data_IF_959798179445
#
_entry.id   IF_959798179445
#
_cell.length_a   1.000
_cell.length_b   1.000
_cell.length_c   1.000
_cell.angle_alpha   90.00
_cell.angle_beta   90.00
_cell.angle_gamma   90.00
#
_symmetry.space_group_name_H-M   'P 1'
#
loop_
_entity.id
_entity.type
_entity.pdbx_description
1 polymer ?
#
# COMPACT_ATOMS: atom_id res chain seq x y z
N UNK A 1 0.71 -16.88 13.22
CA UNK A 1 -0.48 -16.82 13.31
C UNK A 1 -1.10 -17.73 12.31
N UNK A 2 -1.68 -18.74 11.98
CA UNK A 2 -2.03 -19.49 11.01
C UNK A 2 -3.74 -19.25 10.42
N UNK A 3 -3.92 -18.30 10.04
CA UNK A 3 -5.54 -18.02 9.83
C UNK A 3 -5.56 -18.28 8.43
N UNK A 4 -5.70 -20.16 8.14
CA UNK A 4 -6.17 -20.57 7.46
C UNK A 4 -7.86 -20.78 7.47
N UNK A 5 -8.71 -20.06 7.58
CA UNK A 5 -9.66 -19.97 7.72
C UNK A 5 -10.81 -19.71 6.28
N UNK A 6 -11.61 -20.33 6.01
CA UNK A 6 -12.60 -20.23 4.57
C UNK A 6 -13.67 -19.75 5.46
N UNK A 7 -14.00 -18.37 4.61
CA UNK A 7 -14.57 -17.45 4.92
C UNK A 7 -16.37 -18.14 4.83
N UNK A 8 -17.10 -18.39 6.06
CA UNK A 8 -18.03 -19.42 5.87
C UNK A 8 -19.40 -18.63 5.81
N UNK A 9 -19.59 -17.33 5.73
CA UNK A 9 -20.55 -16.22 6.15
C UNK A 9 -19.96 -14.80 5.57
N UNK A 10 -21.33 -14.27 5.42
CA UNK A 10 -20.88 -12.80 4.61
C UNK A 10 -22.66 -11.93 5.04
N UNK A 11 -22.19 -10.98 5.87
CA UNK A 11 -23.62 -9.79 5.51
C UNK A 11 -23.58 -9.21 4.25
N UNK A 12 -24.37 -9.44 3.38
CA UNK A 12 -24.72 -8.87 2.52
C UNK A 12 -25.79 -8.09 1.97
N UNK A 13 -26.21 -6.63 2.19
CA UNK A 13 -27.16 -6.11 1.90
C UNK A 13 -28.27 -6.65 3.53
N UNK A 14 -27.35 -6.76 4.63
CA UNK A 14 -27.84 -6.23 5.62
C UNK A 14 -28.48 -8.03 6.09
N UNK A 15 -28.11 -8.73 5.09
CA UNK A 15 -28.63 -10.69 5.55
C UNK A 15 -27.48 -11.40 5.25
N UNK A 16 -27.76 -12.37 6.27
CA UNK A 16 -26.36 -13.22 6.89
C UNK A 16 -26.60 -14.03 5.43
N UNK A 17 -25.45 -14.69 4.58
CA UNK A 17 -25.53 -15.65 3.57
C UNK A 17 -24.21 -16.70 4.24
N UNK A 18 -24.66 -17.67 3.51
CA UNK A 18 -23.57 -18.72 3.81
C UNK A 18 -23.23 -19.58 2.51
N UNK A 19 -24.12 -19.02 1.50
CA UNK A 19 -23.59 -19.44 0.06
C UNK A 19 -22.29 -19.35 -0.36
N UNK A 20 -21.73 -19.67 -0.79
CA UNK A 20 -19.94 -19.81 -0.85
C UNK A 20 -20.45 -18.92 -2.59
N UNK A 21 -21.29 -19.25 -3.65
CA UNK A 21 -21.15 -18.91 -4.44
C UNK A 21 -21.42 -17.05 -4.40
N UNK A 22 -22.56 -16.96 -3.74
CA UNK A 22 -23.07 -15.52 -3.61
C UNK A 22 -21.89 -14.71 -2.87
N UNK A 23 -21.34 -15.35 -2.31
CA UNK A 23 -20.45 -14.90 -1.47
C UNK A 23 -19.00 -14.37 -2.48
N UNK A 24 -18.73 -15.67 -3.44
CA UNK A 24 -17.59 -14.72 -4.29
C UNK A 24 -18.60 -14.42 -4.65
N UNK A 25 -19.38 -13.91 -5.37
CA UNK A 25 -19.57 -12.72 -6.14
C UNK A 25 -19.70 -11.92 -6.21
N UNK A 26 -20.33 -11.46 -4.60
CA UNK A 26 -20.29 -10.38 -3.72
C UNK A 26 -19.06 -9.49 -3.76
N UNK A 27 -17.91 -10.38 -3.51
CA UNK A 27 -16.63 -10.17 -3.14
C UNK A 27 -16.06 -9.52 -4.19
N UNK A 28 -16.31 -9.89 -5.49
CA UNK A 28 -15.39 -9.61 -6.42
C UNK A 28 -16.40 -8.62 -7.12
N UNK A 29 -17.27 -8.57 -7.21
CA UNK A 29 -18.36 -7.10 -7.33
C UNK A 29 -17.62 -5.87 -6.55
N UNK A 30 -17.69 -6.14 -5.41
CA UNK A 30 -17.46 -4.99 -4.11
C UNK A 30 -16.07 -4.67 -4.62
N UNK A 31 -14.77 -5.32 -4.48
CA UNK A 31 -13.60 -5.17 -4.96
C UNK A 31 -13.39 -4.71 -6.60
N UNK A 32 -14.55 -5.20 -7.39
CA UNK A 32 -14.50 -4.44 -8.81
C UNK A 32 -14.68 -2.93 -9.02
N UNK A 33 -16.36 -3.14 -8.71
CA UNK A 33 -16.48 -1.70 -7.96
C UNK A 33 -15.44 -0.71 -7.36
N UNK A 34 -15.14 -1.10 -6.48
CA UNK A 34 -13.95 -0.13 -5.33
C UNK A 34 -12.87 0.51 -6.50
N UNK A 35 -12.09 -0.58 -7.00
CA UNK A 35 -10.98 -0.16 -7.37
C UNK A 35 -10.90 0.18 -9.26
N UNK A 36 -12.24 0.14 -9.52
CA UNK A 36 -12.48 0.46 -10.94
C UNK A 36 -13.29 1.93 -11.16
N UNK A 37 -13.90 2.86 -9.36
CA UNK A 37 -14.29 3.88 -8.94
C UNK A 37 -13.41 5.20 -9.70
N UNK A 38 -14.18 5.71 -10.81
CA UNK A 38 -13.40 6.63 -11.69
C UNK A 38 -13.18 8.22 -10.56
N UNK A 39 -11.59 8.46 -10.40
CA UNK A 39 -11.20 9.49 -9.85
C UNK A 39 -11.73 10.82 -10.49
N UNK A 40 -12.67 10.98 -11.31
CA UNK A 40 -13.43 12.25 -11.87
C UNK A 40 -14.44 12.90 -10.54
N UNK A 41 -13.86 12.53 -9.42
CA UNK A 41 -14.40 13.41 -8.74
C UNK A 41 -13.18 14.83 -7.65
N UNK A 42 -12.21 14.69 -8.48
CA UNK A 42 -11.21 15.75 -7.82
C UNK A 42 -11.37 16.87 -8.79
N UNK A 43 -12.31 17.76 -8.35
CA UNK A 43 -11.97 18.98 -9.10
C UNK A 43 -11.59 19.74 -7.86
N UNK A 44 -10.34 19.56 -7.25
CA UNK A 44 -9.61 20.29 -7.03
C UNK A 44 -8.71 21.04 -7.96
N UNK A 45 -8.68 22.52 -8.14
CA UNK A 45 -8.06 23.27 -9.16
C UNK A 45 -6.53 23.06 -9.01
N UNK A 46 -5.58 22.26 -9.55
CA UNK A 46 -4.50 21.75 -9.26
C UNK A 46 -3.57 22.99 -9.82
N UNK A 47 -3.87 24.30 -10.05
CA UNK A 47 -3.43 25.17 -10.21
C UNK A 47 -2.62 26.02 -8.99
N UNK A 48 -3.41 25.47 -8.02
CA UNK A 48 -3.06 26.12 -6.19
C UNK A 48 -1.80 25.29 -6.23
N UNK A 49 -1.64 24.13 -6.42
CA UNK A 49 -0.31 22.55 -6.56
C UNK A 49 0.68 23.62 -7.29
N UNK A 50 0.36 23.68 -8.42
CA UNK A 50 1.50 24.15 -9.41
C UNK A 50 2.52 25.05 -8.56
N UNK A 51 3.47 25.13 -8.22
CA UNK A 51 4.30 25.98 -7.45
C UNK A 51 4.88 25.62 -5.95
N UNK A 52 4.00 25.16 -5.28
CA UNK A 52 4.08 24.27 -4.42
C UNK A 52 5.22 23.19 -4.25
N UNK A 53 4.74 22.19 -5.06
CA UNK A 53 5.79 21.13 -5.23
C UNK A 53 6.66 21.67 -5.76
N UNK A 54 8.01 21.58 -5.36
CA UNK A 54 9.11 21.47 -5.74
C UNK A 54 9.71 20.63 -6.47
N UNK A 55 9.87 20.66 -7.93
CA UNK A 55 10.79 19.53 -8.82
C UNK A 55 11.51 19.36 -8.46
N UNK A 56 12.23 18.06 -7.53
CA UNK A 56 12.67 17.05 -6.84
C UNK A 56 13.30 15.99 -7.53
N UNK A 57 12.33 16.25 -8.99
CA UNK A 57 12.96 14.48 -10.38
C UNK A 57 13.42 15.82 -11.12
N UNK A 58 15.15 15.05 -11.50
CA UNK A 58 15.72 15.68 -12.66
C UNK A 58 15.21 14.68 -14.33
N UNK A 59 15.32 15.62 -15.28
CA UNK A 59 14.64 14.90 -16.40
C UNK A 59 15.13 13.57 -16.90
N UNK A 60 16.40 13.60 -16.50
CA UNK A 60 17.43 12.62 -16.80
C UNK A 60 16.40 11.12 -15.68
N UNK A 61 16.31 11.70 -14.40
CA UNK A 61 15.92 10.70 -13.21
C UNK A 61 14.48 10.26 -13.74
N UNK A 62 13.96 11.30 -14.15
CA UNK A 62 12.16 10.94 -15.01
C UNK A 62 12.29 9.92 -16.41
N UNK A 63 13.01 10.42 -17.11
CA UNK A 63 13.36 9.32 -18.42
C UNK A 63 13.72 8.09 -17.91
N UNK A 64 14.57 7.55 -16.99
CA UNK A 64 15.12 6.16 -16.37
C UNK A 64 14.05 5.50 -15.35
N UNK A 65 12.74 6.51 -14.82
CA UNK A 65 11.83 6.00 -14.08
C UNK A 65 10.41 5.46 -15.08
N UNK A 66 11.00 6.01 -15.75
CA UNK A 66 9.76 5.52 -17.16
C UNK A 66 10.54 4.86 -18.29
N UNK A 67 11.67 4.52 -18.11
CA UNK A 67 12.33 3.65 -18.90
C UNK A 67 12.17 2.15 -18.60
N UNK A 68 11.96 1.43 -19.85
CA UNK A 68 11.94 -0.40 -19.30
C UNK A 68 13.58 -0.98 -18.36
N UNK A 69 12.80 -1.39 -17.65
CA UNK A 69 13.98 -2.02 -16.67
C UNK A 69 14.85 -3.40 -17.41
N UNK A 70 16.34 -3.16 -16.83
CA UNK A 70 17.47 -3.81 -17.51
C UNK A 70 17.24 -5.48 -17.15
N UNK A 71 17.47 -6.33 -17.84
CA UNK A 71 17.75 -7.69 -17.47
C UNK A 71 18.64 -7.90 -16.25
N UNK A 72 19.01 -6.65 -15.63
CA UNK A 72 20.01 -6.85 -14.29
C UNK A 72 19.12 -6.62 -13.47
N UNK A 73 18.45 -5.47 -13.62
CA UNK A 73 17.18 -5.42 -12.44
C UNK A 73 16.72 -6.21 -12.61
N UNK A 74 15.62 -7.03 -13.50
CA UNK A 74 14.95 -8.18 -13.38
C UNK A 74 15.55 -8.94 -12.59
N UNK A 75 16.92 -9.88 -12.92
CA UNK A 75 17.71 -10.87 -12.25
C UNK A 75 17.54 -10.14 -10.98
N UNK A 76 18.15 -8.94 -10.83
CA UNK A 76 18.24 -9.10 -9.10
C UNK A 76 16.92 -9.12 -8.26
N UNK A 77 15.51 -8.32 -8.73
CA UNK A 77 13.94 -8.57 -8.12
C UNK A 77 13.60 -9.80 -8.22
N UNK A 78 14.27 -10.65 -9.56
CA UNK A 78 13.46 -12.24 -9.57
C UNK A 78 14.31 -12.97 -8.00
N UNK A 79 15.73 -12.60 -8.31
CA UNK A 79 16.43 -13.73 -7.20
C UNK A 79 16.88 -13.15 -6.01
N UNK A 80 16.25 -11.81 -5.45
CA UNK A 80 16.34 -11.53 -4.24
C UNK A 80 14.74 -11.74 -3.67
N UNK A 81 13.70 -11.99 -4.39
CA UNK A 81 12.08 -12.51 -3.74
C UNK A 81 12.91 -13.91 -2.83
N UNK A 82 12.26 -13.95 -1.61
CA UNK A 82 11.73 -15.46 -1.21
C UNK A 82 11.11 -16.20 -2.27
N UNK A 83 11.59 -17.52 -2.29
CA UNK A 83 10.98 -18.51 -2.68
C UNK A 83 9.67 -19.49 -2.82
N UNK A 84 9.29 -18.90 -1.62
CA UNK A 84 8.00 -19.84 -0.99
C UNK A 84 6.77 -18.52 -0.74
N UNK A 85 7.16 -17.11 -1.78
CA UNK A 85 6.36 -16.11 -0.90
C UNK A 85 5.12 -15.62 -1.90
N UNK A 86 4.76 -16.76 -2.89
CA UNK A 86 3.74 -16.87 -3.78
C UNK A 86 3.57 -18.56 -4.23
N UNK A 87 2.49 -18.67 -4.64
CA UNK A 87 2.25 -20.56 -5.22
C UNK A 87 2.25 -20.65 -6.35
N UNK A 88 2.94 -19.77 -7.63
CA UNK A 88 3.48 -20.48 -8.85
C UNK A 88 2.90 -18.82 -10.04
N UNK A 89 4.12 -19.18 -10.85
CA UNK A 89 3.97 -18.08 -11.70
C UNK A 89 2.10 -17.69 -12.37
N UNK A 90 1.40 -18.43 -12.58
CA UNK A 90 0.67 -18.57 -12.98
C UNK A 90 -0.85 -18.33 -12.33
N UNK A 91 -0.50 -18.29 -10.93
CA UNK A 91 -1.46 -18.52 -9.59
C UNK A 91 -2.44 -16.86 -9.55
N UNK A 92 -3.46 -16.62 -9.36
CA UNK A 92 -3.98 -15.69 -9.26
C UNK A 92 -4.78 -16.14 -7.95
N UNK A 93 -4.33 -15.81 -6.86
CA UNK A 93 -4.47 -16.50 -5.82
C UNK A 93 -4.83 -15.26 -4.69
N UNK A 94 -6.89 -14.57 -4.71
CA UNK A 94 -6.65 -13.37 -3.87
C UNK A 94 -7.40 -14.18 -2.36
N UNK A 95 -6.62 -13.61 -1.25
CA UNK A 95 -6.60 -13.75 0.47
C UNK A 95 -7.60 -12.71 1.06
N UNK A 96 -8.56 -12.98 1.89
CA UNK A 96 -8.61 -12.10 2.43
C UNK A 96 -8.13 -12.38 4.01
N UNK A 97 -7.62 -10.78 4.24
CA UNK A 97 -7.31 -10.87 5.76
C UNK A 97 -7.99 -9.48 6.33
N UNK A 98 -8.30 -10.70 7.41
CA UNK A 98 -9.67 -9.72 8.44
C UNK A 98 -8.84 -8.35 8.83
N UNK A 99 -9.72 -6.95 8.95
CA UNK A 99 -8.85 -5.78 9.64
C UNK A 99 -9.31 -5.64 10.70
N UNK A 100 -10.80 -6.95 11.08
CA UNK A 100 -11.29 -6.69 12.42
C UNK A 100 -11.68 -7.57 12.66
N UNK A 101 -11.60 -8.24 14.45
CA UNK A 101 -12.38 -9.13 14.46
C UNK A 101 -13.92 -9.67 14.86
N UNK A 102 -13.95 -10.87 14.36
CA UNK A 102 -15.43 -11.17 14.15
C UNK A 102 -16.08 -10.38 12.72
N UNK A 103 -15.25 -9.95 12.04
CA UNK A 103 -15.91 -9.42 10.46
C UNK A 103 -17.11 -9.69 9.72
N UNK A 104 -18.13 -9.53 9.91
CA UNK A 104 -18.98 -9.68 9.04
C UNK A 104 -19.36 -8.98 7.95
N UNK A 105 -18.91 -7.93 7.75
CA UNK A 105 -19.27 -7.59 5.70
C UNK A 105 -17.80 -7.59 5.14
N UNK A 106 -18.10 -7.32 4.03
CA UNK A 106 -16.69 -7.33 3.05
C UNK A 106 -15.88 -6.03 3.11
N UNK A 107 -16.70 -4.86 3.57
CA UNK A 107 -15.32 -3.80 3.49
C UNK A 107 -14.33 -3.60 4.80
N UNK A 108 -14.86 -4.87 5.58
CA UNK A 108 -13.71 -5.08 7.18
C UNK A 108 -12.67 -6.29 6.94
N UNK A 109 -12.58 -6.36 5.49
CA UNK A 109 -11.41 -7.51 5.16
C UNK A 109 -10.58 -6.39 3.91
N UNK A 110 -9.30 -7.13 4.50
CA UNK A 110 -8.18 -6.34 3.03
C UNK A 110 -7.70 -7.56 2.13
N UNK A 111 -8.38 -7.19 0.67
CA UNK A 111 -7.57 -8.08 -0.09
C UNK A 111 -6.46 -8.30 -0.56
N UNK A 112 -5.68 -9.30 -0.67
CA UNK A 112 -4.17 -9.65 -0.80
C UNK A 112 -3.95 -10.86 -1.69
N UNK A 113 -3.65 -10.01 -3.06
CA UNK A 113 -3.40 -10.38 -4.43
C UNK A 113 -2.14 -11.07 -4.17
N UNK A 114 -2.08 -12.32 -4.38
CA UNK A 114 -0.76 -13.06 -4.24
C UNK A 114 -0.71 -14.01 -5.61
N UNK A 115 -0.08 -12.88 -6.62
CA UNK A 115 0.17 -13.14 -7.71
C UNK A 115 1.97 -13.25 -8.06
N UNK A 116 2.82 -13.93 -8.40
CA UNK A 116 4.16 -13.90 -8.45
C UNK A 116 4.63 -12.44 -9.29
N UNK A 117 3.83 -12.44 -10.47
CA UNK A 117 4.07 -11.17 -11.66
C UNK A 117 4.08 -9.98 -11.21
N UNK A 118 2.86 -9.47 -10.54
CA UNK A 118 2.46 -8.55 -10.35
C UNK A 118 3.60 -8.23 -9.03
N UNK A 119 4.28 -9.28 -8.21
CA UNK A 119 4.83 -9.10 -7.14
C UNK A 119 6.01 -8.81 -7.74
N UNK A 120 6.86 -9.30 -8.75
CA UNK A 120 7.82 -8.66 -9.37
C UNK A 120 7.91 -7.53 -9.74
N UNK A 121 6.95 -7.39 -10.62
CA UNK A 121 6.64 -5.79 -11.24
C UNK A 121 6.85 -4.62 -10.22
N UNK A 122 5.95 -4.89 -8.99
CA UNK A 122 5.83 -4.37 -7.99
C UNK A 122 7.18 -4.24 -7.12
N UNK A 123 8.16 -5.23 -7.03
CA UNK A 123 9.54 -5.15 -6.53
C UNK A 123 10.18 -3.77 -7.53
N UNK A 124 10.16 -4.32 -8.67
CA UNK A 124 10.95 -3.50 -9.65
C UNK A 124 10.69 -2.02 -9.70
N UNK A 125 9.41 -1.87 -9.74
CA UNK A 125 8.96 -0.10 -9.39
C UNK A 125 9.05 0.41 -8.36
N UNK A 126 9.29 -0.52 -7.00
CA UNK A 126 10.26 0.16 -5.74
C UNK A 126 11.45 0.64 -5.90
N UNK A 127 12.53 -0.31 -6.44
CA UNK A 127 13.89 -0.77 -6.54
C UNK A 127 14.45 0.67 -7.29
N UNK A 128 12.93 0.99 -8.21
CA UNK A 128 13.48 2.11 -9.63
C UNK A 128 13.34 3.52 -8.47
N UNK A 129 11.96 3.42 -8.39
CA UNK A 129 11.32 4.35 -7.02
C UNK A 129 12.49 4.78 -5.72
N UNK A 130 13.04 3.85 -5.37
CA UNK A 130 14.14 3.92 -3.83
C UNK A 130 14.87 5.05 -4.63
N UNK A 131 15.42 5.61 -5.94
CA UNK A 131 16.48 6.32 -5.97
C UNK A 131 16.12 7.34 -6.00
N UNK A 132 14.78 7.92 -5.87
CA UNK A 132 14.14 9.61 -5.27
C UNK A 132 13.14 9.37 -4.31
N UNK A 133 12.84 8.54 -3.88
CA UNK A 133 11.83 8.25 -2.69
C UNK A 133 12.09 9.66 -2.13
N UNK A 134 13.26 9.51 -0.76
CA UNK A 134 13.80 9.68 0.13
C UNK A 134 13.98 11.36 -0.58
N UNK A 135 13.81 11.90 -1.59
CA UNK A 135 14.46 13.51 -1.63
C UNK A 135 12.22 13.64 -2.32
N UNK A 136 11.63 13.46 -2.72
CA UNK A 136 10.27 13.42 -2.87
C UNK A 136 9.65 13.44 -2.02
N UNK A 137 9.31 12.59 -1.37
CA UNK A 137 8.53 12.36 0.22
C UNK A 137 9.50 13.15 1.12
N UNK A 138 8.04 13.67 1.67
CA UNK A 138 9.05 14.62 2.87
C UNK A 138 9.58 13.80 4.32
N UNK A 139 10.48 15.26 4.40
CA UNK A 139 11.23 14.59 5.80
C UNK A 139 10.44 14.09 6.74
N UNK A 140 9.35 14.63 6.92
CA UNK A 140 8.31 14.21 7.94
C UNK A 140 7.78 12.53 8.42
N UNK A 141 7.83 12.12 6.73
CA UNK A 141 7.44 10.56 6.57
C UNK A 141 8.43 9.83 7.22
N UNK A 142 8.60 8.83 8.02
CA UNK A 142 9.73 8.13 8.61
C UNK A 142 9.55 6.67 8.17
N UNK A 143 8.31 6.43 7.84
CA UNK A 143 7.85 4.72 7.44
C UNK A 143 7.93 4.72 5.98
N UNK A 144 8.52 3.55 5.76
CA UNK A 144 9.00 3.08 4.38
C UNK A 144 9.95 4.00 3.44
N UNK A 145 10.71 4.82 4.13
CA UNK A 145 11.75 5.13 3.66
C UNK A 145 13.13 4.48 3.72
N UNK A 146 14.24 4.37 2.82
CA UNK A 146 15.21 4.14 3.35
C UNK A 146 15.94 4.51 4.61
N UNK A 147 16.55 4.16 5.72
CA UNK A 147 17.27 4.61 6.45
C UNK A 147 16.38 5.86 6.85
N UNK A 148 15.30 5.71 7.22
CA UNK A 148 14.16 6.85 8.10
C UNK A 148 13.44 5.63 8.95
N UNK A 149 13.48 5.33 10.51
CA UNK A 149 12.67 4.63 11.47
C UNK A 149 11.62 5.22 11.98
N UNK A 150 10.86 4.18 12.32
CA UNK A 150 9.47 4.04 12.27
C UNK A 150 9.49 4.87 14.14
N UNK A 151 10.67 4.69 14.62
CA UNK A 151 11.00 4.88 15.84
C UNK A 151 11.23 6.27 16.78
N UNK A 152 11.96 7.28 15.65
CA UNK A 152 11.82 8.29 15.30
C UNK A 152 10.88 9.17 15.29
N UNK A 153 9.47 8.87 14.66
CA UNK A 153 8.29 9.47 15.22
C UNK A 153 8.17 9.28 16.52
N UNK A 154 8.16 8.25 17.35
CA UNK A 154 7.59 7.93 18.50
C UNK A 154 8.49 8.88 19.21
N UNK A 155 9.73 9.21 19.48
CA UNK A 155 10.92 9.95 19.77
C UNK A 155 10.35 11.11 19.63
N UNK A 156 10.10 11.62 18.39
CA UNK A 156 9.84 13.15 18.43
C UNK A 156 8.45 13.51 18.90
N UNK A 157 7.34 12.06 18.72
CA UNK A 157 6.23 13.07 19.85
C UNK A 157 6.45 13.21 21.05
N UNK A 158 7.48 11.97 21.70
CA UNK A 158 7.95 11.84 22.94
C UNK A 158 8.50 13.51 23.06
N UNK A 159 9.25 13.78 22.55
CA UNK A 159 10.31 15.57 23.06
C UNK A 159 9.09 16.32 22.69
N UNK A 160 8.09 16.53 21.52
CA UNK A 160 7.03 17.79 21.48
C UNK A 160 6.53 17.72 22.76
N UNK A 161 5.60 16.49 23.04
CA UNK A 161 4.90 16.29 24.49
C UNK A 161 5.67 17.09 25.50
N UNK A 162 7.36 16.40 25.70
CA UNK A 162 8.02 17.35 27.24
C UNK A 162 8.10 18.87 27.23
N UNK A 163 8.26 18.95 25.64
CA UNK A 163 8.38 20.74 25.56
C UNK A 163 7.33 21.31 25.55
N UNK A 164 6.48 20.80 25.70
CA UNK A 164 5.22 21.73 25.81
C UNK A 164 5.00 21.69 27.25
N UNK A 165 5.09 20.26 28.19
CA UNK A 165 5.05 20.67 29.60
C UNK A 165 6.02 21.46 30.38
N UNK A 166 7.09 21.57 29.32
CA UNK A 166 8.18 22.58 30.24
C UNK A 166 8.28 24.08 29.88
N UNK A 167 6.67 24.56 28.67
CA UNK A 167 6.20 26.02 28.52
C UNK A 167 5.05 26.44 29.43
N UNK A 168 4.93 25.60 30.05
CA UNK A 168 3.87 25.41 31.33
C UNK A 168 3.77 26.42 32.12
N UNK A 169 5.45 26.23 33.22
CA UNK A 169 5.80 26.73 33.81
C UNK A 169 6.59 28.07 34.05
N UNK A 170 5.53 29.14 33.20
CA UNK A 170 5.72 30.39 34.02
C UNK A 170 4.83 31.10 34.00
N UNK A 171 4.35 31.16 35.59
CA UNK A 171 3.80 31.84 35.93
C UNK A 171 4.37 32.60 37.20
#
# INVERSE_FOLDING_TARGET
MKCRGVLFSLSIDNVISDDQTVIRDHIVKFYKDLFSSDPAQIDQDLSIIDGIIQSSVSHKENSLLVSIPSTDVIHDAVFTMDAFSTPGLNSNFITLILKIRDSITVNQFRPIVLNFLFKISSKILVDMLAQVAARIVSPQQFGFIRDRHIEDCITLASDCVNLLHKKCYVG
#
